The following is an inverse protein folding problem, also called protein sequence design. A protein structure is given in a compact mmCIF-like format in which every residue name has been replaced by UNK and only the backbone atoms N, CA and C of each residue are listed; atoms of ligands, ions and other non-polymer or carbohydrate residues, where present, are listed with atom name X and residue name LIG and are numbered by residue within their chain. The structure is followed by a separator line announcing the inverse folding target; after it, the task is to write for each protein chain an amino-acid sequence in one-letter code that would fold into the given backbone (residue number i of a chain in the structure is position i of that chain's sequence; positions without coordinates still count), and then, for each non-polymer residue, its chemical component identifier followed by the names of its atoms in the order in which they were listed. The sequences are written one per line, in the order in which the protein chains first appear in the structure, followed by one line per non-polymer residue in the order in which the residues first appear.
data_IF_532283629075
#
_entry.id   IF_532283629075
#
_cell.length_a   1.000
_cell.length_b   1.000
_cell.length_c   1.000
_cell.angle_alpha   90.00
_cell.angle_beta   90.00
_cell.angle_gamma   90.00
#
_symmetry.space_group_name_H-M   'P 1'
#
loop_
_entity.id
_entity.type
_entity.pdbx_description
1 polymer ?
#
# COMPACT_ATOMS: atom_id res chain seq x y z
N UNK A 1 -15.87 20.41 5.17
CA UNK A 1 -14.20 20.94 5.12
C UNK A 1 -14.38 21.97 6.73
N UNK A 2 -14.97 22.77 6.71
CA UNK A 2 -15.16 23.94 8.02
C UNK A 2 -15.19 23.33 9.29
N UNK A 3 -15.85 22.47 9.36
CA UNK A 3 -15.96 21.33 11.06
C UNK A 3 -14.74 20.76 11.08
N UNK A 4 -14.09 19.95 10.01
CA UNK A 4 -12.78 19.61 11.07
C UNK A 4 -12.03 20.69 10.76
N UNK A 5 -11.36 21.65 10.53
CA UNK A 5 -10.73 22.54 10.89
C UNK A 5 -10.97 23.24 12.33
N UNK A 6 -12.47 23.50 12.50
CA UNK A 6 -12.72 24.27 13.84
C UNK A 6 -12.45 22.68 14.55
N UNK A 7 -12.43 22.13 14.78
CA UNK A 7 -12.53 20.75 15.07
C UNK A 7 -10.70 20.94 15.61
N UNK A 8 -9.65 20.37 14.81
CA UNK A 8 -8.81 20.90 15.04
C UNK A 8 -8.01 21.96 15.63
N UNK A 9 -8.54 23.46 15.45
CA UNK A 9 -8.13 24.27 16.23
C UNK A 9 -8.34 24.72 17.10
N UNK A 10 -9.71 24.00 17.85
CA UNK A 10 -9.81 24.01 19.79
C UNK A 10 -9.35 22.50 19.84
N UNK A 11 -8.82 22.12 19.37
CA UNK A 11 -8.34 20.71 20.80
C UNK A 11 -6.45 21.10 20.79
N UNK A 12 -6.29 20.63 21.78
CA UNK A 12 -4.41 20.91 21.96
C UNK A 12 -3.71 20.00 21.16
N UNK A 13 -4.18 19.13 20.86
CA UNK A 13 -3.23 17.92 20.17
C UNK A 13 -2.66 16.58 21.08
N UNK A 14 -2.61 17.22 22.65
CA UNK A 14 -3.02 16.03 23.20
C UNK A 14 -3.56 15.28 23.38
N UNK A 15 -2.62 13.64 23.42
CA UNK A 15 -3.26 12.79 23.93
C UNK A 15 -3.61 11.88 22.60
N UNK A 16 -4.01 12.81 21.30
CA UNK A 16 -4.32 11.76 20.08
C UNK A 16 -3.28 10.80 19.77
N UNK A 17 -3.98 9.71 19.70
CA UNK A 17 -3.01 8.06 19.15
C UNK A 17 -3.28 8.56 18.17
N UNK A 18 -4.72 8.38 17.49
CA UNK A 18 -5.62 8.04 16.28
C UNK A 18 -5.62 9.00 15.51
N UNK A 19 -5.23 9.50 13.97
CA UNK A 19 -6.47 10.65 13.40
C UNK A 19 -6.69 10.12 11.97
N UNK A 20 -7.87 9.92 12.23
CA UNK A 20 -8.83 9.82 10.96
C UNK A 20 -9.66 10.21 10.18
N UNK A 21 -9.69 10.54 9.05
CA UNK A 21 -10.55 11.48 8.29
C UNK A 21 -10.81 10.70 6.88
N UNK A 22 -12.58 10.63 6.67
CA UNK A 22 -12.82 9.90 5.76
C UNK A 22 -14.21 10.98 5.16
N UNK A 23 -13.61 12.42 4.18
CA UNK A 23 -14.62 13.28 3.60
C UNK A 23 -14.45 13.12 2.05
N UNK A 24 -15.41 13.79 1.57
CA UNK A 24 -15.32 14.64 0.49
C UNK A 24 -14.34 15.26 0.27
N UNK A 25 -13.24 15.52 -0.95
CA UNK A 25 -12.13 16.25 -0.80
C UNK A 25 -12.15 16.71 -2.08
N UNK A 26 -12.11 17.74 -2.99
CA UNK A 26 -12.00 18.26 -4.01
C UNK A 26 -10.70 18.42 -4.26
N UNK A 27 -9.39 18.28 -5.47
CA UNK A 27 -8.34 18.86 -4.97
C UNK A 27 -8.12 20.21 -4.97
N UNK A 28 -8.78 21.32 -5.27
CA UNK A 28 -9.04 22.55 -4.72
C UNK A 28 -8.56 22.82 -3.18
N UNK A 29 -9.13 21.79 -2.78
CA UNK A 29 -9.67 21.51 -1.35
C UNK A 29 -8.24 21.11 -0.45
N UNK A 30 -6.89 20.68 -1.10
CA UNK A 30 -6.01 20.23 -0.77
C UNK A 30 -4.98 20.58 0.55
N UNK A 31 -5.33 21.94 0.18
CA UNK A 31 -4.91 22.79 1.31
C UNK A 31 -5.06 22.58 2.77
N UNK A 32 -6.28 22.11 2.70
CA UNK A 32 -7.18 21.53 3.72
C UNK A 32 -6.34 20.45 4.61
N UNK A 33 -6.08 19.61 3.66
CA UNK A 33 -5.37 18.41 3.96
C UNK A 33 -4.20 18.49 4.51
N UNK A 34 -3.35 19.45 4.22
CA UNK A 34 -1.79 19.83 4.23
C UNK A 34 -1.80 20.38 6.04
N UNK A 35 -3.00 20.96 6.11
CA UNK A 35 -2.95 21.64 7.18
C UNK A 35 -3.55 20.34 8.40
N UNK A 36 -4.44 19.56 8.04
CA UNK A 36 -4.64 18.42 8.95
C UNK A 36 -3.55 17.26 9.55
N UNK A 37 -2.66 17.26 7.67
CA UNK A 37 -1.69 15.81 8.23
C UNK A 37 -0.73 17.08 9.28
N UNK A 38 -0.58 18.03 9.07
CA UNK A 38 0.36 18.89 10.12
C UNK A 38 -0.01 18.70 11.67
N UNK A 39 -1.06 18.78 11.68
CA UNK A 39 -2.11 18.60 13.44
C UNK A 39 -2.04 17.42 13.67
N UNK A 40 -1.95 16.09 12.64
CA UNK A 40 -1.87 15.11 13.42
C UNK A 40 -0.68 14.71 13.68
N UNK A 41 0.69 15.63 12.63
CA UNK A 41 1.93 15.08 13.57
C UNK A 41 2.38 15.63 14.21
N UNK A 42 1.75 17.24 14.75
CA UNK A 42 2.36 17.98 15.58
C UNK A 42 1.56 17.17 17.49
N UNK A 43 0.49 16.62 16.72
CA UNK A 43 -0.02 15.55 17.87
C UNK A 43 0.63 14.06 18.47
N UNK A 44 1.57 13.95 17.34
CA UNK A 44 2.01 12.61 17.49
C UNK A 44 1.29 11.61 17.35
N UNK A 45 0.36 11.22 16.73
CA UNK A 45 -0.22 10.39 16.31
C UNK A 45 0.28 9.44 15.79
N UNK A 46 0.14 8.07 15.63
CA UNK A 46 0.13 6.59 15.65
C UNK A 46 -0.05 6.27 14.55
N UNK A 47 -1.44 6.62 14.36
CA UNK A 47 -2.36 6.22 13.34
C UNK A 47 -2.73 6.63 12.42
N UNK A 48 -2.65 7.01 11.21
CA UNK A 48 -3.06 8.03 10.25
C UNK A 48 -3.57 7.32 9.27
N UNK A 49 -5.33 7.65 8.90
CA UNK A 49 -5.89 7.08 8.18
C UNK A 49 -6.64 8.23 7.39
N UNK A 50 -6.28 8.35 6.39
CA UNK A 50 -6.90 9.99 5.13
C UNK A 50 -7.75 8.62 3.86
N UNK A 51 -9.71 8.64 3.99
CA UNK A 51 -9.95 8.24 3.05
C UNK A 51 -10.95 9.41 2.62
N UNK A 52 -10.34 9.44 1.36
CA UNK A 52 -11.42 10.16 0.29
C UNK A 52 -12.71 9.60 -0.33
N UNK A 53 -13.93 9.61 0.26
CA UNK A 53 -15.36 9.38 -0.15
C UNK A 53 -15.12 10.16 -2.31
N UNK A 54 -15.31 8.51 -2.48
CA UNK A 54 -15.68 9.42 -4.05
C UNK A 54 -17.38 9.52 -4.10
N UNK A 55 -18.06 10.47 -4.37
CA UNK A 55 -19.25 10.96 -4.61
C UNK A 55 -19.64 10.98 -6.01
N UNK A 56 -18.74 11.17 -7.18
CA UNK A 56 -18.57 11.35 -8.48
C UNK A 56 -18.19 10.70 -9.07
N UNK A 57 -18.54 10.35 -10.61
CA UNK A 57 -17.97 9.46 -11.57
C UNK A 57 -16.26 10.18 -12.51
N UNK A 58 -17.26 11.35 -11.65
CA UNK A 58 -15.74 12.32 -12.52
C UNK A 58 -13.94 12.36 -12.44
N UNK A 59 -13.61 11.74 -13.35
CA UNK A 59 -12.09 11.44 -13.36
C UNK A 59 -11.58 13.32 -13.13
N UNK A 60 -11.74 13.58 -11.80
CA UNK A 60 -10.73 14.49 -10.89
C UNK A 60 -9.74 14.08 -10.05
N UNK A 61 -8.71 14.99 -10.58
CA UNK A 61 -7.28 14.65 -10.48
C UNK A 61 -7.09 14.29 -8.47
N UNK A 62 -6.53 13.20 -8.51
CA UNK A 62 -6.76 12.92 -6.78
C UNK A 62 -5.91 14.20 -5.92
N UNK A 63 -6.44 14.62 -4.37
CA UNK A 63 -6.02 15.37 -4.03
C UNK A 63 -4.67 15.08 -3.25
N UNK A 64 -3.35 15.84 -3.30
CA UNK A 64 -2.36 15.54 -3.25
C UNK A 64 -1.41 15.55 -1.68
N UNK A 65 -1.49 13.93 -1.58
CA UNK A 65 -1.04 13.66 0.02
C UNK A 65 0.10 14.48 0.46
N UNK A 66 0.23 15.06 1.43
CA UNK A 66 1.91 15.80 1.25
C UNK A 66 2.20 15.07 2.97
N UNK A 67 3.10 13.89 2.09
CA UNK A 67 4.52 12.92 3.00
C UNK A 67 4.49 13.53 3.50
N UNK A 68 5.58 15.25 3.37
CA UNK A 68 6.36 15.68 3.97
C UNK A 68 5.63 16.47 5.21
N UNK A 69 4.37 16.32 5.18
CA UNK A 69 4.24 16.92 7.01
C UNK A 69 4.05 15.84 7.63
N UNK A 70 4.27 14.58 6.99
CA UNK A 70 4.68 13.45 8.65
C UNK A 70 5.66 13.87 9.15
N UNK A 71 6.91 13.95 8.54
CA UNK A 71 7.93 14.41 9.32
C UNK A 71 7.77 15.74 10.11
N UNK A 72 7.74 15.28 11.48
CA UNK A 72 8.18 16.53 12.52
C UNK A 72 9.53 16.24 12.85
N UNK A 73 10.07 17.10 12.57
CA UNK A 73 11.69 17.48 13.47
C UNK A 73 12.49 16.41 13.22
N UNK A 74 12.46 15.55 12.30
CA UNK A 74 13.64 15.17 11.21
C UNK A 74 13.07 13.42 11.24
N UNK A 75 11.73 13.07 11.94
CA UNK A 75 11.23 11.72 12.11
C UNK A 75 9.93 11.79 11.97
N UNK A 76 9.19 10.85 11.51
CA UNK A 76 7.57 10.54 11.59
C UNK A 76 7.36 9.54 12.94
N UNK A 77 6.36 10.13 13.79
CA UNK A 77 5.78 9.19 14.93
C UNK A 77 4.55 8.36 14.24
N UNK A 78 4.72 8.13 13.45
CA UNK A 78 3.39 7.15 12.61
C UNK A 78 4.10 6.03 12.45
N UNK A 79 3.19 4.73 12.87
CA UNK A 79 3.05 3.26 13.02
C UNK A 79 2.52 2.46 11.81
N UNK A 80 1.11 3.41 11.78
CA UNK A 80 0.26 2.93 10.79
C UNK A 80 0.04 3.61 10.00
N UNK A 81 0.01 4.11 8.34
CA UNK A 81 -0.64 4.62 7.67
C UNK A 81 -1.78 4.10 6.69
N UNK A 82 -2.81 4.44 6.48
CA UNK A 82 -3.63 4.17 5.62
C UNK A 82 -3.90 5.29 4.33
N UNK A 83 -4.21 5.43 3.39
CA UNK A 83 -4.72 5.94 2.14
C UNK A 83 -5.14 5.75 1.11
N UNK A 84 -6.39 6.15 1.00
CA UNK A 84 -7.18 5.75 0.14
C UNK A 84 -7.73 6.82 -0.80
N UNK A 85 -7.73 6.85 -2.22
CA UNK A 85 -8.28 7.37 -3.37
C UNK A 85 -7.60 9.09 -3.09
N UNK A 86 -6.14 9.28 -3.39
CA UNK A 86 -4.90 10.52 -3.03
C UNK A 86 -3.91 10.29 -3.94
N UNK A 87 -2.96 11.37 -4.55
CA UNK A 87 -2.34 11.32 -4.99
C UNK A 87 -0.82 11.22 -3.67
N UNK A 88 0.29 10.63 -4.38
CA UNK A 88 1.27 11.24 -3.26
C UNK A 88 2.58 11.21 -4.30
N UNK A 89 3.69 12.14 -3.87
CA UNK A 89 4.37 12.55 -4.47
C UNK A 89 6.01 11.83 -3.45
N UNK A 90 6.71 10.57 -3.34
CA UNK A 90 7.78 10.10 -3.05
C UNK A 90 9.02 11.45 -3.47
N UNK A 91 9.79 11.92 -2.17
CA UNK A 91 10.87 12.24 -2.48
C UNK A 91 11.96 11.79 -2.28
N UNK A 92 13.55 11.83 -2.92
CA UNK A 92 14.61 11.67 -2.13
C UNK A 92 14.79 12.25 -0.80
N UNK A 93 15.43 12.38 -0.11
CA UNK A 93 15.69 13.22 1.42
C UNK A 93 14.30 13.38 2.44
N UNK A 94 13.38 12.92 2.03
CA UNK A 94 12.27 13.81 2.83
C UNK A 94 11.39 12.11 3.70
N UNK A 95 10.87 12.49 5.03
CA UNK A 95 10.26 11.38 6.01
C UNK A 95 10.98 10.26 5.81
N UNK A 96 11.77 10.36 7.19
CA UNK A 96 12.32 9.04 7.72
C UNK A 96 10.53 8.13 8.81
N UNK A 97 10.28 6.88 7.95
CA UNK A 97 9.10 6.27 8.17
C UNK A 97 10.08 5.08 9.40
N UNK A 98 10.97 5.54 9.76
CA UNK A 98 11.73 4.27 10.57
C UNK A 98 10.85 3.39 11.31
N UNK A 99 9.74 3.61 11.81
CA UNK A 99 8.49 3.01 12.52
C UNK A 99 7.65 2.55 12.35
N UNK A 100 7.41 2.96 11.01
CA UNK A 100 6.29 2.34 10.08
C UNK A 100 5.54 0.77 10.07
N UNK A 101 5.44 0.33 11.12
CA UNK A 101 4.79 -1.09 10.83
C UNK A 101 3.75 -1.19 9.78
N UNK A 102 2.66 -0.70 9.36
CA UNK A 102 1.68 -0.63 8.88
C UNK A 102 1.62 0.53 7.24
N UNK A 103 1.67 0.20 5.94
CA UNK A 103 1.22 0.83 5.45
C UNK A 103 -0.16 0.44 4.35
N UNK A 104 -0.81 1.01 4.15
CA UNK A 104 -2.19 1.00 3.12
C UNK A 104 -2.52 2.01 2.06
N UNK A 105 -2.07 1.66 0.97
CA UNK A 105 -2.30 2.05 -0.08
C UNK A 105 -3.81 2.04 -1.05
N UNK A 106 -4.81 2.53 -1.04
CA UNK A 106 -6.16 2.01 -2.23
C UNK A 106 -6.72 3.23 -2.75
N UNK A 107 -6.54 3.04 -4.30
CA UNK A 107 -6.74 3.80 -4.87
C UNK A 107 -5.83 5.36 -5.56
N UNK A 108 -4.47 4.65 -4.87
CA UNK A 108 -3.45 6.16 -4.49
C UNK A 108 -2.92 6.44 -5.88
N UNK A 109 -2.77 7.58 -6.43
CA UNK A 109 -1.80 7.62 -7.57
C UNK A 109 -0.29 8.37 -7.55
N UNK A 110 0.58 7.46 -7.57
CA UNK A 110 2.13 7.23 -7.44
C UNK A 110 2.80 8.34 -8.13
N UNK A 111 3.51 9.15 -7.77
CA UNK A 111 4.60 10.35 -8.78
C UNK A 111 5.79 10.09 -8.23
N UNK A 112 6.65 9.50 -8.83
CA UNK A 112 8.07 9.28 -8.37
C UNK A 112 8.97 8.12 -7.95
N UNK A 113 9.80 7.71 -6.98
CA UNK A 113 10.14 6.67 -6.29
C UNK A 113 9.90 6.24 -5.74
N UNK A 114 8.37 4.98 -5.88
CA UNK A 114 7.98 4.49 -4.49
C UNK A 114 8.69 3.40 -4.06
N UNK A 115 9.67 2.52 -4.54
CA UNK A 115 11.01 1.55 -4.17
C UNK A 115 11.52 2.55 -2.87
N UNK A 116 12.04 4.03 -3.41
CA UNK A 116 12.86 4.64 -2.28
C UNK A 116 11.76 5.29 -1.41
N UNK A 117 10.65 5.35 -1.60
CA UNK A 117 9.40 5.48 -0.20
C UNK A 117 9.33 4.29 0.55
N UNK A 118 9.54 2.94 0.32
CA UNK A 118 9.57 1.93 0.89
C UNK A 118 10.73 1.73 1.46
N UNK A 119 11.93 1.61 0.84
CA UNK A 119 13.24 1.78 1.39
C UNK A 119 13.16 2.62 2.96
N UNK A 120 12.86 3.42 2.72
CA UNK A 120 12.43 4.43 4.21
C UNK A 120 12.16 3.72 5.84
N UNK A 121 10.97 2.85 5.47
CA UNK A 121 10.23 1.88 5.80
C UNK A 121 10.75 0.92 6.50
N UNK A 122 11.70 0.89 7.24
CA UNK A 122 12.61 -0.65 7.42
C UNK A 122 12.12 -1.31 8.94
N UNK A 123 10.79 -0.95 9.57
CA UNK A 123 10.20 -1.53 10.30
C UNK A 123 8.73 -2.43 9.64
N UNK A 124 8.75 -2.13 8.37
CA UNK A 124 7.34 -2.19 8.13
C UNK A 124 7.34 -4.31 8.19
N UNK A 125 5.92 -4.09 8.69
CA UNK A 125 5.70 -5.93 8.59
C UNK A 125 4.52 -6.04 7.79
N UNK A 126 3.65 -4.70 7.33
CA UNK A 126 2.58 -4.95 6.77
C UNK A 126 2.73 -4.17 5.18
N UNK A 127 2.23 -4.61 4.64
CA UNK A 127 2.53 -3.53 3.01
C UNK A 127 1.02 -3.90 2.60
N UNK A 128 0.14 -3.38 2.14
CA UNK A 128 -1.18 -3.46 1.05
C UNK A 128 -1.45 -2.59 0.40
N UNK A 129 -1.16 -3.21 -1.23
CA UNK A 129 -1.53 -1.44 -2.02
C UNK A 129 -1.92 -2.33 -3.36
N UNK A 130 -3.53 -1.59 -3.42
CA UNK A 130 -4.96 -1.49 -4.00
C UNK A 130 -5.11 -0.67 -4.95
N UNK A 131 -5.31 -1.01 -6.19
CA UNK A 131 -5.80 -0.27 -7.55
C UNK A 131 -4.70 1.18 -7.62
N UNK A 132 -3.26 1.11 -7.00
CA UNK A 132 -2.57 2.00 -7.43
C UNK A 132 -1.99 2.13 -8.73
N UNK A 133 -1.57 3.40 -9.18
CA UNK A 133 -1.02 3.79 -10.23
C UNK A 133 0.42 4.35 -10.53
N UNK A 134 0.92 4.67 -11.42
CA UNK A 134 1.90 5.50 -11.43
C UNK A 134 3.29 4.51 -10.72
N UNK A 135 3.03 3.10 -11.19
CA UNK A 135 4.18 2.11 -10.88
C UNK A 135 4.19 1.29 -12.07
N UNK A 136 5.24 1.35 -12.61
CA UNK A 136 5.47 -0.37 -13.87
C UNK A 136 5.67 -0.93 -13.40
N UNK A 137 6.97 -0.91 -12.62
CA UNK A 137 7.65 -2.13 -11.84
C UNK A 137 7.51 -2.27 -10.10
N UNK A 138 6.48 -2.89 -9.49
CA UNK A 138 6.49 -3.15 -8.09
C UNK A 138 7.84 -4.18 -7.51
N UNK A 139 8.95 -3.11 -7.13
CA UNK A 139 10.51 -3.74 -6.55
C UNK A 139 9.76 -3.29 -4.92
N UNK A 140 9.84 -4.21 -4.18
CA UNK A 140 9.92 -4.31 -2.62
C UNK A 140 11.32 -4.04 -2.23
N UNK A 141 12.06 -3.05 -2.09
CA UNK A 141 13.47 -3.34 -1.41
C UNK A 141 13.63 -4.18 -0.45
N UNK A 142 15.25 -5.00 -0.62
CA UNK A 142 15.61 -5.66 0.28
C UNK A 142 15.61 -5.28 2.19
N UNK A 143 15.85 -4.01 1.82
CA UNK A 143 15.25 -3.07 3.14
C UNK A 143 14.39 -3.39 4.25
N UNK A 144 13.04 -3.99 3.40
CA UNK A 144 12.11 -4.26 4.65
C UNK A 144 12.41 -6.10 4.92
N UNK A 145 13.45 -6.41 5.30
CA UNK A 145 13.39 -7.72 6.10
C UNK A 145 12.35 -7.74 7.31
N UNK A 146 11.33 -7.11 7.62
CA UNK A 146 10.91 -7.47 8.58
C UNK A 146 9.53 -7.35 7.84
N UNK A 147 9.11 -7.70 6.64
CA UNK A 147 7.69 -7.78 6.23
C UNK A 147 7.02 -9.05 6.40
N UNK A 148 6.32 -8.90 7.13
CA UNK A 148 5.50 -10.96 7.26
C UNK A 148 3.76 -10.71 6.51
N UNK A 149 3.54 -9.46 5.81
CA UNK A 149 2.28 -9.41 4.54
C UNK A 149 2.64 -8.68 4.12
N UNK A 150 2.32 -8.94 2.17
CA UNK A 150 2.62 -8.05 1.13
C UNK A 150 1.01 -9.13 0.55
N UNK A 151 0.17 -7.67 0.75
CA UNK A 151 -0.88 -7.65 -0.11
C UNK A 151 -1.03 -6.63 -1.44
N UNK A 152 -1.10 -7.25 -3.01
CA UNK A 152 -1.37 -6.44 -4.17
C UNK A 152 -2.43 -6.94 -5.20
N UNK A 153 -2.76 -5.98 -5.37
CA UNK A 153 -4.41 -6.14 -6.17
C UNK A 153 -4.59 -4.90 -6.85
N UNK A 154 -4.94 -5.40 -8.17
CA UNK A 154 -5.68 -4.22 -9.25
C UNK A 154 -4.49 -3.40 -9.66
N UNK A 155 -3.33 -3.79 -9.61
CA UNK A 155 -2.84 -2.73 -10.31
C UNK A 155 -2.37 -3.09 -11.38
N UNK A 156 -1.83 -2.40 -12.68
CA UNK A 156 -1.29 -2.32 -13.74
C UNK A 156 0.95 -2.15 -13.59
N UNK A 157 0.62 -3.29 -13.33
CA UNK A 157 2.03 -3.79 -13.69
C UNK A 157 2.98 -4.68 -13.96
N UNK A 158 4.30 -4.06 -14.99
CA UNK A 158 4.83 -5.41 -15.91
C UNK A 158 5.71 -6.36 -14.77
N UNK A 159 5.86 -6.35 -13.82
CA UNK A 159 6.62 -7.07 -12.83
C UNK A 159 6.17 -7.08 -11.20
N UNK A 160 6.19 -7.87 -10.40
CA UNK A 160 6.53 -7.75 -8.75
C UNK A 160 7.64 -8.63 -8.56
N UNK A 161 8.80 -7.82 -8.02
CA UNK A 161 9.86 -8.17 -7.27
C UNK A 161 10.01 -8.20 -5.87
N UNK A 162 9.92 -8.81 -5.15
CA UNK A 162 11.07 -8.66 -3.80
C UNK A 162 11.63 -9.84 -2.92
N UNK A 163 12.47 -9.26 -2.08
CA UNK A 163 13.68 -10.06 -0.79
C UNK A 163 12.81 -9.81 0.30
N UNK A 164 11.73 -10.35 0.94
CA UNK A 164 11.90 -10.61 2.66
C UNK A 164 11.36 -11.91 2.63
N UNK A 165 12.74 -11.89 3.72
CA UNK A 165 13.20 -12.77 4.50
C UNK A 165 11.95 -13.23 5.25
N UNK A 166 11.40 -12.55 6.25
CA UNK A 166 10.28 -12.22 7.33
C UNK A 166 8.81 -12.57 7.01
N UNK A 167 8.86 -12.33 5.30
CA UNK A 167 7.86 -12.79 4.40
C UNK A 167 6.91 -14.35 5.44
N UNK A 168 5.38 -14.40 5.91
CA UNK A 168 4.53 -15.60 6.54
C UNK A 168 3.24 -15.16 5.09
N UNK A 169 3.01 -14.40 4.83
CA UNK A 169 1.48 -14.08 3.75
C UNK A 169 2.10 -13.19 2.77
N UNK A 170 1.60 -13.69 1.26
CA UNK A 170 1.42 -13.44 0.57
C UNK A 170 0.23 -13.28 -0.63
N UNK A 171 -0.45 -12.04 -0.79
CA UNK A 171 -1.70 -12.22 -1.40
C UNK A 171 -1.21 -11.01 -3.04
N UNK A 172 -1.68 -11.78 -4.01
CA UNK A 172 -1.68 -10.68 -5.45
C UNK A 172 -2.74 -11.46 -6.23
N UNK A 173 -3.82 -10.17 -6.54
CA UNK A 173 -4.87 -9.85 -7.33
C UNK A 173 -4.74 -9.27 -8.97
N UNK A 174 -4.37 -9.70 -9.98
CA UNK A 174 -4.63 -9.18 -11.35
C UNK A 174 -4.36 -9.39 -12.00
N UNK A 175 -3.43 -8.90 -13.01
CA UNK A 175 -3.24 -9.64 -14.49
C UNK A 175 -2.14 -10.22 -14.52
N UNK A 176 -1.93 -10.79 -15.55
CA UNK A 176 -0.62 -12.32 -15.79
C UNK A 176 0.42 -11.50 -15.80
N UNK A 177 1.47 -11.27 -14.76
CA UNK A 177 2.31 -10.64 -14.90
C UNK A 177 3.82 -11.45 -13.95
N UNK A 178 5.31 -11.43 -14.20
CA UNK A 178 6.08 -11.97 -13.64
C UNK A 178 6.09 -11.67 -12.28
N UNK A 179 5.81 -12.19 -11.10
CA UNK A 179 5.89 -12.67 -9.84
C UNK A 179 7.82 -13.02 -9.54
N UNK A 180 8.44 -12.84 -8.62
CA UNK A 180 9.88 -12.97 -8.51
C UNK A 180 10.18 -12.85 -7.15
N UNK A 181 10.25 -13.67 -6.49
CA UNK A 181 10.28 -13.93 -4.95
C UNK A 181 12.08 -14.57 -4.23
N UNK A 182 12.44 -13.56 -3.20
CA UNK A 182 13.96 -13.40 -3.71
C UNK A 182 14.03 -13.83 -1.69
N UNK A 183 14.67 -15.00 -1.40
CA UNK A 183 15.12 -15.16 0.49
C UNK A 183 13.80 -15.51 0.72
N UNK A 184 12.30 -15.85 0.32
CA UNK A 184 11.12 -16.05 1.56
C UNK A 184 11.44 -17.07 2.01
N UNK A 185 11.79 -17.71 3.22
CA UNK A 185 11.80 -18.61 3.90
C UNK A 185 11.04 -19.40 4.95
N UNK A 186 10.10 -18.08 5.39
CA UNK A 186 9.62 -18.01 6.06
C UNK A 186 7.99 -18.09 5.57
N UNK A 187 7.98 -18.30 4.19
CA UNK A 187 6.44 -17.77 3.46
C UNK A 187 5.55 -18.92 3.58
N UNK A 188 4.46 -19.06 4.67
CA UNK A 188 3.48 -19.91 5.15
C UNK A 188 2.59 -20.19 3.79
N UNK A 189 2.09 -19.09 3.27
CA UNK A 189 0.90 -19.04 2.50
C UNK A 189 0.97 -17.70 1.31
N UNK A 190 0.46 -18.23 0.03
CA UNK A 190 0.85 -17.57 -0.97
C UNK A 190 -0.69 -17.89 -1.76
N UNK A 191 -1.32 -16.56 -2.25
CA UNK A 191 -2.47 -16.75 -2.62
C UNK A 191 -2.07 -15.72 -4.20
N UNK A 192 -2.54 -16.43 -5.37
CA UNK A 192 -2.76 -15.88 -5.96
C UNK A 192 -3.69 -15.70 -7.52
N UNK A 193 -4.61 -14.49 -7.56
CA UNK A 193 -6.11 -14.77 -8.05
C UNK A 193 -5.81 -13.78 -9.65
N UNK A 194 -5.75 -14.36 -10.78
CA UNK A 194 -5.79 -13.91 -12.08
C UNK A 194 -7.04 -13.46 -12.62
N UNK A 195 -7.13 -12.33 -12.67
CA UNK A 195 -8.59 -11.67 -13.42
C UNK A 195 -9.01 -12.14 -15.01
N UNK A 196 -8.02 -12.84 -15.69
CA UNK A 196 -8.43 -13.35 -16.90
C UNK A 196 -8.43 -14.14 -16.98
N UNK A 197 -8.88 -15.17 -18.25
CA UNK A 197 -9.47 -16.48 -18.18
C UNK A 197 -8.87 -17.08 -19.22
N UNK A 198 -7.70 -17.12 -20.14
CA UNK A 198 -6.79 -17.72 -20.62
C UNK A 198 -4.90 -18.10 -20.21
N UNK A 199 -5.41 -18.15 -19.43
CA UNK A 199 -3.55 -17.92 -18.88
C UNK A 199 -3.15 -18.75 -17.87
N UNK A 200 -4.40 -19.63 -17.58
CA UNK A 200 -3.74 -21.00 -16.54
C UNK A 200 -2.26 -21.50 -17.32
N UNK A 201 -2.29 -21.97 -18.09
CA UNK A 201 -0.78 -22.82 -18.62
C UNK A 201 0.39 -21.26 -18.24
N UNK A 202 0.26 -20.12 -18.42
CA UNK A 202 1.48 -19.57 -18.27
C UNK A 202 1.31 -19.23 -16.56
N UNK A 203 0.15 -19.33 -15.88
CA UNK A 203 0.39 -19.08 -14.37
C UNK A 203 1.20 -19.96 -13.80
N UNK A 204 1.19 -21.47 -14.26
CA UNK A 204 1.91 -22.52 -14.05
C UNK A 204 3.29 -22.31 -13.91
N UNK A 205 3.83 -20.85 -14.93
CA UNK A 205 5.26 -21.08 -14.74
C UNK A 205 6.07 -19.67 -13.88
N UNK A 206 5.05 -19.57 -12.90
CA UNK A 206 5.40 -18.55 -11.54
C UNK A 206 5.41 -19.25 -10.72
N UNK A 207 4.94 -20.65 -10.95
CA UNK A 207 5.08 -21.58 -9.69
C UNK A 207 6.75 -22.17 -8.95
N UNK A 208 7.42 -22.51 -10.21
CA UNK A 208 8.66 -23.32 -9.66
C UNK A 208 9.48 -22.73 -8.92
N UNK A 209 9.57 -21.53 -8.82
CA UNK A 209 10.33 -20.38 -8.16
C UNK A 209 9.64 -20.41 -6.53
N UNK A 210 9.01 -20.99 -6.03
CA UNK A 210 8.53 -20.82 -4.79
C UNK A 210 8.72 -21.77 -4.08
N UNK A 211 9.55 -21.71 -3.28
CA UNK A 211 10.20 -22.56 -1.83
C UNK A 211 10.45 -21.94 -0.71
N UNK A 212 10.24 -22.33 0.48
CA UNK A 212 9.04 -23.31 1.07
C UNK A 212 7.54 -22.88 1.41
N UNK A 213 6.70 -22.77 0.21
CA UNK A 213 5.78 -21.88 0.75
C UNK A 213 4.82 -23.52 0.86
N UNK A 214 4.28 -23.40 2.28
CA UNK A 214 3.41 -24.19 2.91
C UNK A 214 1.72 -24.66 2.20
N UNK A 215 0.89 -23.35 1.87
CA UNK A 215 -0.08 -23.66 1.11
C UNK A 215 0.12 -22.50 -0.14
N UNK A 216 -0.14 -22.82 -1.24
CA UNK A 216 -0.02 -22.11 -2.76
C UNK A 216 -1.47 -22.01 -2.95
N UNK A 217 -2.31 -20.78 -2.92
CA UNK A 217 -3.69 -20.50 -3.90
C UNK A 217 -3.27 -20.37 -4.93
N UNK A 218 -3.99 -21.02 -6.09
CA UNK A 218 -3.78 -19.96 -7.62
C UNK A 218 -5.39 -20.37 -8.23
N UNK A 219 -5.78 -18.73 -8.21
CA UNK A 219 -6.82 -18.62 -8.90
C UNK A 219 -7.14 -17.92 -9.72
N UNK A 220 -7.64 -18.62 -10.74
CA UNK A 220 -7.99 -18.11 -12.47
C UNK A 220 -9.69 -17.77 -12.79
N UNK A 221 -10.23 -16.79 -12.99
CA UNK A 221 -11.57 -16.49 -13.20
C UNK A 221 -11.88 -16.58 -14.99
N UNK A 222 -12.09 -18.53 -15.39
CA UNK A 222 -12.47 -18.45 -16.38
C UNK A 222 -13.70 -18.37 -17.48
N UNK A 223 -13.83 -17.32 -18.02
CA UNK A 223 -15.12 -16.30 -18.57
C UNK A 223 -16.18 -17.22 -19.33
N UNK A 224 -16.14 -18.47 -19.77
CA UNK A 224 -16.94 -19.31 -20.04
C UNK A 224 -17.51 -20.29 -18.48
N UNK A 225 -17.22 -20.93 -17.58
CA UNK A 225 -16.86 -21.64 -16.70
C UNK A 225 -17.06 -21.75 -15.27
N UNK A 226 -16.65 -20.22 -14.54
CA UNK A 226 -16.62 -19.97 -13.27
C UNK A 226 -15.03 -19.63 -13.16
N UNK A 227 -15.05 -19.80 -11.49
CA UNK A 227 -13.89 -19.62 -10.81
C UNK A 227 -12.95 -21.06 -11.01
N UNK A 228 -11.97 -21.11 -11.49
CA UNK A 228 -11.32 -22.45 -11.01
C UNK A 228 -9.99 -22.12 -9.60
N UNK A 229 -9.92 -22.54 -8.65
CA UNK A 229 -9.32 -22.57 -7.77
C UNK A 229 -8.32 -23.92 -7.76
N UNK A 230 -6.76 -23.90 -7.82
CA UNK A 230 -5.92 -24.40 -7.45
C UNK A 230 -5.21 -24.43 -6.30
N UNK A 231 -5.52 -25.81 -5.53
CA UNK A 231 -4.48 -25.71 -4.15
C UNK A 231 -3.96 -26.81 -3.50
N UNK A 232 -2.66 -26.04 -3.60
CA UNK A 232 -1.37 -26.81 -3.55
C UNK A 232 -0.69 -26.41 -1.96
N UNK A 233 -0.36 -27.34 -1.31
CA UNK A 233 -0.47 -27.89 -0.16
C UNK A 233 1.31 -28.73 -0.24
N UNK A 234 1.92 -28.61 0.41
CA UNK A 234 3.18 -28.84 0.31
C UNK A 234 4.01 -29.49 2.03
#
# INVERSE_FOLDING_TARGET
METVNSVIQRHSGIGINKFSISCDLHKEDSHHLDKWIRFAASSKAKIIDFHRKISDYRVEEAPHFPLEALDAQGSSFVQSLSLASVSIKPRSGICRFTILRRLVLSSVQIFGDFPGLLAKCSRLEDLEIKWCSGVDDLIVPHTLDKLQHLLIAGMDVQMVEFHATDLAHFEYKGRVTPIVLHGCLKLEKATIAFEASNVLPHAFNVIPSISPVKILIVRAFISKYGQVTCCFIF
#
